data_IF_499389826142
#
_entry.id   IF_499389826142
#
_cell.length_a   1.000
_cell.length_b   1.000
_cell.length_c   1.000
_cell.angle_alpha   90.00
_cell.angle_beta   90.00
_cell.angle_gamma   90.00
#
_symmetry.space_group_name_H-M   'P 1'
#
loop_
_entity.id
_entity.type
_entity.pdbx_description
1 polymer ?
#
# COMPACT_ATOMS: atom_id res chain seq x y z
N UNK A 1 -3.02 -33.84 5.22
CA UNK A 1 -4.47 -33.06 5.62
C UNK A 1 -5.08 -32.64 4.58
N UNK A 2 -5.99 -31.93 4.56
CA UNK A 2 -6.17 -31.22 3.64
C UNK A 2 -6.15 -29.70 3.75
N UNK A 3 -6.07 -29.10 2.35
CA UNK A 3 -5.94 -27.57 2.84
C UNK A 3 -7.04 -26.90 3.83
N UNK A 4 -6.78 -25.99 3.96
CA UNK A 4 -7.43 -24.67 4.83
C UNK A 4 -8.34 -24.40 3.86
N UNK A 5 -9.28 -23.69 4.19
CA UNK A 5 -10.44 -23.22 3.67
C UNK A 5 -10.22 -21.47 3.91
N UNK A 6 -9.27 -21.11 5.01
CA UNK A 6 -9.19 -19.98 4.89
C UNK A 6 -7.95 -19.69 5.67
N UNK A 7 -6.77 -18.58 5.35
CA UNK A 7 -5.59 -18.35 6.00
C UNK A 7 -5.79 -17.08 6.47
N UNK A 8 -5.71 -16.58 7.39
CA UNK A 8 -5.60 -15.32 8.32
C UNK A 8 -4.35 -14.88 8.40
N UNK A 9 -3.66 -13.90 8.05
CA UNK A 9 -2.47 -13.43 7.66
C UNK A 9 -2.50 -11.78 8.71
N UNK A 10 -1.01 -12.15 9.35
CA UNK A 10 -1.10 -10.92 10.62
C UNK A 10 0.40 -11.44 10.74
N UNK A 11 0.47 -9.86 10.17
CA UNK A 11 1.86 -8.80 10.37
C UNK A 11 2.20 -8.40 11.84
N UNK A 12 3.44 -8.94 12.47
CA UNK A 12 4.01 -8.28 13.64
C UNK A 12 5.09 -7.72 13.82
N UNK A 13 5.36 -6.72 14.55
CA UNK A 13 6.85 -5.65 14.68
C UNK A 13 6.41 -5.28 15.94
N UNK A 14 7.30 -5.26 16.65
CA UNK A 14 7.30 -4.68 18.29
C UNK A 14 5.76 -4.51 18.67
N UNK A 15 5.14 -5.68 18.87
CA UNK A 15 3.96 -6.04 19.29
C UNK A 15 3.81 -7.09 20.57
N UNK A 16 4.54 -7.03 21.45
CA UNK A 16 4.63 -7.85 22.43
C UNK A 16 3.50 -7.81 23.96
N UNK A 17 3.16 -6.39 23.73
CA UNK A 17 2.55 -6.30 24.80
C UNK A 17 0.76 -6.23 24.19
N UNK A 18 0.28 -6.52 22.91
CA UNK A 18 -0.79 -6.87 22.67
C UNK A 18 -1.15 -8.27 22.11
N UNK A 19 -0.04 -8.83 21.60
CA UNK A 19 -0.48 -9.87 21.12
C UNK A 19 -1.00 -11.30 21.94
N UNK A 20 -1.09 -11.31 23.40
CA UNK A 20 -2.04 -12.05 24.28
C UNK A 20 -3.33 -11.68 24.32
N UNK A 21 -3.69 -10.75 23.98
CA UNK A 21 -4.90 -10.01 23.88
C UNK A 21 -5.66 -10.36 22.26
N UNK A 22 -4.67 -9.92 21.32
CA UNK A 22 -4.86 -10.35 20.35
C UNK A 22 -5.82 -12.55 19.65
N UNK A 23 -4.66 -13.04 20.38
CA UNK A 23 -4.76 -14.50 20.88
C UNK A 23 -6.30 -14.45 21.16
N UNK A 24 -6.32 -13.96 22.29
CA UNK A 24 -8.04 -14.38 23.17
C UNK A 24 -9.07 -13.37 22.43
N UNK A 25 -8.96 -12.72 21.38
CA UNK A 25 -9.93 -12.12 20.72
C UNK A 25 -10.22 -13.09 19.58
N UNK A 26 -9.04 -13.28 18.68
CA UNK A 26 -8.94 -13.87 17.40
C UNK A 26 -9.13 -15.56 17.36
N UNK A 27 -8.82 -16.54 18.17
CA UNK A 27 -9.27 -17.75 18.20
C UNK A 27 -10.85 -17.95 18.47
N UNK A 28 -11.08 -17.58 19.17
CA UNK A 28 -13.00 -18.04 19.64
C UNK A 28 -13.58 -17.76 18.41
N UNK A 29 -13.60 -16.58 17.85
CA UNK A 29 -14.05 -16.11 16.43
C UNK A 29 -13.56 -17.09 15.49
N UNK A 30 -12.43 -17.93 15.11
CA UNK A 30 -12.07 -18.41 13.81
C UNK A 30 -12.67 -20.31 14.11
N UNK A 31 -12.57 -20.27 15.42
CA UNK A 31 -12.48 -21.48 16.06
C UNK A 31 -14.62 -21.66 15.85
N UNK A 32 -15.27 -20.90 15.92
CA UNK A 32 -16.71 -20.37 15.97
C UNK A 32 -17.21 -20.25 14.36
N UNK A 33 -16.42 -20.34 13.18
CA UNK A 33 -16.77 -19.76 11.84
C UNK A 33 -17.33 -21.08 11.35
N UNK A 34 -16.95 -22.67 11.65
CA UNK A 34 -17.33 -23.67 11.23
C UNK A 34 -16.15 -23.83 9.98
N UNK A 35 -15.36 -23.52 9.85
CA UNK A 35 -14.53 -23.22 8.42
C UNK A 35 -13.14 -23.87 9.11
N UNK A 36 -12.43 -25.06 7.90
CA UNK A 36 -10.98 -24.99 8.32
C UNK A 36 -10.06 -23.90 8.57
N UNK A 37 -8.91 -23.55 9.48
CA UNK A 37 -8.32 -22.10 9.28
C UNK A 37 -6.80 -22.57 9.28
N UNK A 38 -6.29 -21.69 9.56
CA UNK A 38 -4.87 -21.62 9.26
C UNK A 38 -4.68 -19.97 9.85
N UNK A 39 -3.68 -19.79 10.64
CA UNK A 39 -3.28 -18.43 11.21
C UNK A 39 -1.76 -18.27 10.92
N UNK A 40 -1.42 -17.28 9.74
CA UNK A 40 0.43 -17.36 9.86
C UNK A 40 0.60 -15.82 10.18
N UNK A 41 1.51 -15.66 11.56
CA UNK A 41 2.06 -14.77 12.35
C UNK A 41 3.90 -14.22 11.45
N UNK A 42 3.97 -13.26 10.84
CA UNK A 42 4.78 -12.91 10.53
C UNK A 42 5.64 -11.44 11.79
N UNK A 43 6.60 -12.21 12.22
CA UNK A 43 7.47 -11.25 12.51
C UNK A 43 8.37 -10.78 11.47
N UNK A 44 7.84 -9.35 11.32
CA UNK A 44 8.88 -8.71 10.64
C UNK A 44 10.23 -7.82 11.54
N UNK A 45 10.96 -8.88 11.75
CA UNK A 45 12.27 -8.81 12.86
C UNK A 45 12.10 -7.88 14.30
N UNK A 46 11.32 -8.15 14.99
CA UNK A 46 10.96 -7.69 15.86
C UNK A 46 12.23 -7.64 16.95
N UNK A 47 12.14 -6.81 17.83
CA UNK A 47 13.72 -6.51 19.08
C UNK A 47 13.12 -6.43 20.07
N UNK A 48 11.40 -7.18 20.27
CA UNK A 48 11.12 -6.87 21.45
C UNK A 48 10.98 -8.50 21.90
N UNK A 49 10.22 -9.05 22.37
CA UNK A 49 9.79 -10.37 22.88
C UNK A 49 8.55 -11.09 21.76
N UNK A 50 8.35 -10.10 21.07
CA UNK A 50 6.91 -10.33 20.48
C UNK A 50 7.56 -11.93 19.51
N UNK A 51 8.50 -11.88 18.79
CA UNK A 51 9.16 -13.31 18.38
C UNK A 51 9.40 -14.45 19.42
N UNK A 52 9.09 -14.30 20.40
CA UNK A 52 9.06 -15.67 21.69
C UNK A 52 7.42 -15.86 22.21
N UNK A 53 6.70 -14.99 21.83
CA UNK A 53 5.31 -15.01 22.28
C UNK A 53 4.64 -15.58 21.24
N UNK A 54 5.36 -15.58 19.51
CA UNK A 54 4.69 -15.97 18.73
C UNK A 54 5.62 -17.72 18.31
N UNK A 55 6.63 -17.69 19.08
CA UNK A 55 6.64 -19.17 18.91
C UNK A 55 6.25 -20.13 20.15
N UNK A 56 6.39 -19.55 21.35
CA UNK A 56 5.14 -20.42 22.55
C UNK A 56 3.64 -20.34 22.12
N UNK A 57 2.85 -19.33 21.07
CA UNK A 57 1.83 -19.76 20.54
C UNK A 57 1.26 -20.56 19.41
N UNK A 58 2.47 -20.88 18.36
CA UNK A 58 2.49 -21.76 17.75
C UNK A 58 3.06 -23.34 18.62
N UNK A 59 3.09 -23.00 19.56
CA UNK A 59 3.28 -24.43 20.87
C UNK A 59 1.75 -25.06 21.02
N UNK A 60 1.50 -23.77 21.37
CA UNK A 60 0.03 -24.10 22.60
C UNK A 60 -1.13 -24.22 21.19
N UNK A 61 -1.32 -24.00 19.92
CA UNK A 61 -1.81 -24.28 18.97
C UNK A 61 -1.26 -24.53 17.60
N UNK A 62 -0.79 -25.75 17.73
CA UNK A 62 -0.10 -26.21 16.90
C UNK A 62 -0.76 -26.73 15.55
N UNK A 63 -1.83 -27.15 15.67
CA UNK A 63 -2.76 -27.79 15.03
C UNK A 63 -3.30 -26.33 13.59
N UNK A 64 -3.43 -25.19 14.07
CA UNK A 64 -3.80 -23.93 13.04
C UNK A 64 -2.93 -23.27 13.05
N UNK A 65 -1.74 -22.64 13.93
CA UNK A 65 -0.91 -21.80 13.83
C UNK A 65 0.57 -22.17 13.51
N UNK A 66 1.02 -21.12 12.15
CA UNK A 66 2.41 -20.84 11.89
C UNK A 66 2.86 -19.79 12.23
N UNK A 67 4.37 -19.38 12.02
CA UNK A 67 5.10 -18.16 12.60
C UNK A 67 5.73 -18.05 11.48
N UNK A 68 6.43 -17.15 10.28
CA UNK A 68 7.22 -16.61 9.87
C UNK A 68 8.11 -15.88 10.44
N UNK A 69 9.41 -16.17 10.57
CA UNK A 69 10.38 -15.08 11.34
C UNK A 69 11.17 -14.43 10.13
N UNK A 70 11.10 -13.14 9.89
CA UNK A 70 12.04 -12.37 8.51
C UNK A 70 13.59 -12.35 9.23
N UNK A 71 14.00 -11.94 8.48
CA UNK A 71 15.72 -11.84 8.85
C UNK A 71 16.22 -10.42 9.45
N UNK A 72 14.95 -9.54 8.99
CA UNK A 72 14.96 -7.95 9.71
C UNK A 72 13.57 -7.49 9.27
N UNK A 73 13.68 -6.40 9.42
CA UNK A 73 12.52 -5.19 9.56
C UNK A 73 12.17 -5.25 7.80
N UNK A 74 11.64 -5.88 7.42
CA UNK A 74 11.14 -5.19 5.89
C UNK A 74 9.56 -4.73 5.85
N UNK A 75 9.13 -4.35 6.41
CA UNK A 75 7.90 -3.26 6.29
C UNK A 75 7.00 -4.27 6.22
N UNK A 76 5.74 -3.90 6.95
CA UNK A 76 4.74 -4.50 6.77
C UNK A 76 3.83 -5.27 5.62
N UNK A 77 3.94 -4.73 4.16
CA UNK A 77 3.84 -5.34 3.02
C UNK A 77 4.77 -6.27 2.56
N UNK A 78 5.39 -6.36 3.21
CA UNK A 78 6.52 -7.42 2.70
C UNK A 78 6.39 -8.53 3.54
N UNK A 79 5.64 -8.49 4.61
CA UNK A 79 5.70 -9.26 6.02
C UNK A 79 4.67 -10.04 5.37
N UNK A 80 3.45 -9.33 4.81
CA UNK A 80 1.89 -9.50 3.96
C UNK A 80 2.63 -10.69 3.07
N UNK A 81 3.72 -10.16 1.84
CA UNK A 81 3.85 -11.04 0.92
C UNK A 81 4.26 -12.35 1.55
N UNK A 82 4.90 -12.14 2.04
CA UNK A 82 6.03 -13.76 3.24
C UNK A 82 4.59 -14.05 3.39
N UNK A 83 3.78 -13.81 4.15
CA UNK A 83 2.81 -14.71 4.40
C UNK A 83 2.01 -15.35 3.08
N UNK A 84 1.71 -14.47 2.05
CA UNK A 84 0.77 -15.01 0.90
C UNK A 84 1.67 -16.44 0.12
N UNK A 85 2.79 -16.10 0.09
CA UNK A 85 3.67 -17.04 -0.86
C UNK A 85 3.39 -18.36 0.31
N UNK A 86 3.15 -18.72 1.78
CA UNK A 86 3.55 -19.48 2.13
C UNK A 86 1.52 -19.92 2.86
N UNK A 87 0.38 -19.40 2.52
CA UNK A 87 -0.46 -19.48 2.78
C UNK A 87 -1.22 -20.27 1.57
N UNK A 88 -2.39 -21.19 2.71
CA UNK A 88 -2.45 -22.41 1.56
C UNK A 88 -4.13 -22.38 1.56
N UNK A 89 -4.73 -21.50 2.22
CA UNK A 89 -6.09 -21.60 2.04
C UNK A 89 -6.63 -20.67 0.83
N UNK A 90 -7.85 -21.17 0.15
CA UNK A 90 -8.89 -20.56 -0.52
C UNK A 90 -8.97 -19.04 -0.57
N UNK A 91 -9.38 -18.55 0.54
CA UNK A 91 -9.20 -17.41 0.75
C UNK A 91 -8.32 -16.81 2.32
N UNK A 92 -7.93 -15.69 1.92
CA UNK A 92 -6.86 -14.78 2.73
C UNK A 92 -7.15 -13.71 3.48
N UNK A 93 -7.39 -13.75 4.46
CA UNK A 93 -7.77 -12.55 5.15
C UNK A 93 -6.60 -11.92 6.00
N UNK A 94 -6.44 -10.49 5.47
CA UNK A 94 -5.08 -9.47 6.21
C UNK A 94 -6.07 -9.18 7.72
N UNK A 95 -4.63 -9.03 8.81
CA UNK A 95 -5.62 -8.19 10.00
C UNK A 95 -4.39 -7.99 10.48
N UNK A 96 -4.20 -6.62 11.03
CA UNK A 96 -3.56 -5.83 11.95
C UNK A 96 -3.31 -6.49 13.70
N UNK A 97 -2.15 -6.78 14.16
CA UNK A 97 -1.66 -7.54 15.16
C UNK A 97 -2.53 -6.10 16.65
N UNK A 98 -2.65 -5.41 16.12
CA UNK A 98 -3.31 -3.87 16.91
C UNK A 98 -4.59 -3.84 17.75
N UNK A 99 -5.26 -4.92 16.83
CA UNK A 99 -6.89 -4.67 17.20
C UNK A 99 -7.95 -3.54 16.98
N UNK A 100 -7.06 -2.42 16.49
CA UNK A 100 -8.20 -1.80 15.73
C UNK A 100 -9.34 -2.22 14.62
N UNK A 101 -8.84 -3.31 13.97
CA UNK A 101 -9.72 -3.71 13.62
C UNK A 101 -10.07 -5.20 14.03
N UNK A 102 -11.32 -4.94 14.90
CA UNK A 102 -11.67 -6.61 15.75
C UNK A 102 -11.92 -7.68 14.71
N UNK A 103 -11.46 -8.65 14.98
CA UNK A 103 -11.40 -10.37 14.67
C UNK A 103 -12.80 -10.38 14.05
N UNK A 104 -13.88 -10.10 14.90
CA UNK A 104 -15.39 -10.29 14.59
C UNK A 104 -16.17 -9.75 13.57
N UNK A 105 -14.91 -9.39 12.09
CA UNK A 105 -15.43 -8.79 11.21
C UNK A 105 -15.19 -9.78 10.70
N UNK A 106 -14.17 -10.39 10.49
CA UNK A 106 -13.77 -11.44 9.39
C UNK A 106 -14.88 -12.42 8.89
N UNK A 107 -15.98 -12.94 9.62
CA UNK A 107 -17.02 -13.32 8.83
C UNK A 107 -17.97 -12.50 8.09
N UNK A 108 -17.65 -11.44 8.62
CA UNK A 108 -18.45 -10.43 7.34
C UNK A 108 -18.27 -10.21 5.96
N UNK A 109 -16.63 -10.73 5.78
CA UNK A 109 -15.60 -10.52 5.09
C UNK A 109 -15.93 -11.68 4.25
N UNK A 110 -15.64 -12.97 4.95
CA UNK A 110 -15.70 -14.29 4.12
C UNK A 110 -17.09 -14.66 3.47
N UNK A 111 -17.70 -13.53 4.26
CA UNK A 111 -19.83 -13.76 3.23
C UNK A 111 -19.89 -12.85 2.45
N UNK A 112 -18.77 -12.00 2.19
CA UNK A 112 -18.85 -11.35 0.68
C UNK A 112 -18.12 -11.88 -0.11
N UNK A 113 -17.10 -12.56 -0.21
CA UNK A 113 -16.28 -13.87 -0.51
C UNK A 113 -17.37 -14.51 -1.40
N UNK A 114 -18.44 -14.69 -0.43
CA UNK A 114 -19.31 -16.30 -0.94
C UNK A 114 -20.32 -15.99 -2.17
N UNK A 115 -20.26 -14.43 -1.52
CA UNK A 115 -21.31 -13.72 -2.58
C UNK A 115 -20.69 -13.41 -4.32
N UNK A 116 -19.31 -14.24 -4.05
CA UNK A 116 -18.72 -14.07 -5.57
C UNK A 116 -17.56 -12.85 -5.90
N UNK A 117 -17.26 -12.22 -4.79
CA UNK A 117 -16.43 -11.23 -4.75
C UNK A 117 -14.94 -11.67 -4.56
N UNK A 118 -13.85 -11.48 -5.16
CA UNK A 118 -12.77 -12.27 -5.09
C UNK A 118 -11.60 -11.04 -4.32
N UNK A 119 -12.34 -10.16 -3.83
CA UNK A 119 -11.44 -8.87 -2.92
C UNK A 119 -12.37 -8.18 -2.60
N UNK A 120 -12.20 -7.69 -0.88
CA UNK A 120 -12.96 -7.25 -0.05
C UNK A 120 -12.10 -6.45 0.78
N UNK A 121 -12.27 -5.23 0.65
CA UNK A 121 -11.70 -3.93 0.77
C UNK A 121 -12.14 -3.22 2.44
N UNK A 122 -12.14 -3.19 3.66
CA UNK A 122 -12.66 -2.68 4.93
C UNK A 122 -12.38 -0.91 4.50
N UNK A 123 -13.58 -0.47 5.22
CA UNK A 123 -13.26 1.45 5.39
C UNK A 123 -13.88 1.17 6.77
N UNK A 124 -13.04 2.53 7.46
CA UNK A 124 -13.36 2.53 9.00
C UNK A 124 -14.38 3.29 9.14
N UNK A 125 -15.38 2.53 9.95
CA UNK A 125 -16.59 3.51 10.34
C UNK A 125 -16.28 4.59 11.58
N UNK A 126 -17.13 6.08 11.13
CA UNK A 126 -16.71 7.38 12.32
C UNK A 126 -15.44 8.15 12.01
N UNK A 127 -14.94 8.09 11.23
CA UNK A 127 -13.67 8.98 10.82
C UNK A 127 -14.26 10.46 10.95
N UNK A 128 -14.55 11.06 11.66
CA UNK A 128 -14.29 12.81 11.96
C UNK A 128 -13.54 13.50 11.16
N UNK A 129 -13.46 13.58 10.17
CA UNK A 129 -12.55 14.45 9.55
C UNK A 129 -12.65 15.98 9.61
N UNK A 130 -11.83 16.95 9.99
CA UNK A 130 -12.25 17.95 9.86
C UNK A 130 -12.34 18.35 8.41
N UNK A 131 -13.34 19.55 7.77
CA UNK A 131 -13.47 20.19 6.65
C UNK A 131 -12.30 20.57 5.99
N UNK A 132 -11.23 20.99 6.60
CA UNK A 132 -10.10 21.64 5.79
C UNK A 132 -9.05 20.34 5.67
N UNK A 133 -9.48 19.62 5.93
CA UNK A 133 -8.31 18.29 5.47
C UNK A 133 -9.40 17.51 4.32
N UNK A 134 -10.62 16.90 4.36
CA UNK A 134 -11.12 16.93 3.51
C UNK A 134 -11.14 17.24 1.58
N UNK A 135 -11.30 18.56 2.27
CA UNK A 135 -11.28 19.16 0.78
C UNK A 135 -9.98 19.04 -0.45
N UNK A 136 -8.63 19.19 0.20
CA UNK A 136 -7.59 18.42 -0.16
C UNK A 136 -7.35 17.23 -0.40
N UNK A 137 -8.10 16.46 0.17
CA UNK A 137 -7.88 15.13 0.13
C UNK A 137 -8.39 14.49 -0.61
N UNK A 138 -9.80 15.05 -1.06
CA UNK A 138 -11.29 14.59 -1.93
C UNK A 138 -10.57 14.72 -3.32
N UNK A 139 -9.62 16.14 -3.57
CA UNK A 139 -9.25 16.17 -5.00
C UNK A 139 -8.23 15.26 -5.02
N UNK A 140 -7.06 15.35 -4.38
CA UNK A 140 -5.86 14.16 -4.57
C UNK A 140 -6.55 13.09 -4.49
N UNK A 141 -7.51 12.41 -4.03
CA UNK A 141 -7.99 11.19 -4.27
C UNK A 141 -8.72 10.91 -5.70
N UNK A 142 -9.87 11.57 -6.06
CA UNK A 142 -10.15 11.79 -7.43
C UNK A 142 -9.30 12.18 -8.42
N UNK A 143 -7.72 13.01 -8.39
CA UNK A 143 -6.98 12.69 -9.17
C UNK A 143 -6.34 11.50 -9.60
N UNK A 144 -5.89 10.86 -8.21
CA UNK A 144 -5.33 9.04 -8.07
C UNK A 144 -6.60 8.46 -9.11
N UNK A 145 -7.47 8.56 -8.58
CA UNK A 145 -8.70 7.15 -9.04
C UNK A 145 -8.41 7.34 -10.28
N UNK A 146 -8.70 8.52 -11.21
CA UNK A 146 -8.94 8.77 -12.50
C UNK A 146 -7.29 8.34 -13.27
N UNK A 147 -6.28 8.19 -12.55
CA UNK A 147 -5.06 8.28 -13.22
C UNK A 147 -4.65 6.69 -12.71
N UNK A 148 -4.85 6.16 -11.77
CA UNK A 148 -4.68 4.71 -11.63
C UNK A 148 -5.85 3.68 -11.57
N UNK A 149 -6.93 4.32 -11.66
CA UNK A 149 -8.15 3.69 -12.06
C UNK A 149 -8.46 2.47 -10.60
N UNK A 150 -7.50 3.14 -9.26
CA UNK A 150 -7.90 2.26 -8.16
C UNK A 150 -9.39 2.91 -7.45
N UNK A 151 -9.91 2.19 -6.86
CA UNK A 151 -11.08 2.73 -6.15
C UNK A 151 -11.10 2.19 -5.34
N UNK A 152 -10.14 2.68 -4.48
CA UNK A 152 -9.79 2.16 -2.60
C UNK A 152 -10.67 3.37 -1.79
N UNK A 153 -11.31 3.06 -0.72
CA UNK A 153 -11.77 3.96 -0.13
C UNK A 153 -11.23 4.08 1.07
N UNK A 154 -10.59 3.31 2.09
CA UNK A 154 -9.74 3.57 2.72
C UNK A 154 -8.14 2.65 2.36
N UNK A 155 -7.33 3.26 2.42
CA UNK A 155 -6.26 2.68 1.99
C UNK A 155 -5.32 2.35 3.08
N UNK A 156 -5.71 3.12 4.62
CA UNK A 156 -5.10 2.64 6.09
C UNK A 156 -5.87 1.78 6.26
N UNK A 157 -6.65 0.79 5.95
CA UNK A 157 -7.61 -0.26 6.64
C UNK A 157 -6.60 -1.71 6.19
N UNK A 158 -6.32 -2.78 6.96
CA UNK A 158 -5.61 -3.63 6.22
C UNK A 158 -6.65 -4.77 6.57
N UNK A 159 -7.02 -4.60 7.31
CA UNK A 159 -8.41 -5.89 7.26
C UNK A 159 -8.84 -5.96 6.03
N UNK A 160 -8.52 -6.90 5.16
CA UNK A 160 -9.11 -7.29 3.85
C UNK A 160 -9.18 -8.52 3.59
N UNK A 161 -10.04 -9.13 2.83
CA UNK A 161 -10.32 -10.51 2.19
C UNK A 161 -9.94 -10.89 0.74
N UNK A 162 -9.23 -11.38 0.37
CA UNK A 162 -8.55 -11.88 -1.01
C UNK A 162 -8.43 -13.20 -1.81
N UNK A 163 -9.51 -13.63 -2.74
CA UNK A 163 -9.44 -15.19 -3.36
C UNK A 163 -8.20 -15.47 -3.73
N UNK A 164 -8.02 -16.94 -4.19
CA UNK A 164 -6.48 -17.47 -4.21
C UNK A 164 -6.36 -16.73 -5.56
N UNK A 165 -7.32 -16.26 -6.44
CA UNK A 165 -6.79 -16.03 -7.83
C UNK A 165 -5.67 -15.04 -7.66
N UNK A 166 -6.08 -13.79 -6.39
CA UNK A 166 -5.66 -12.38 -6.64
C UNK A 166 -4.77 -12.72 -5.47
N UNK A 167 -3.83 -13.84 -4.91
CA UNK A 167 -3.04 -13.57 -3.85
C UNK A 167 -2.23 -14.71 -4.91
N UNK A 168 -2.54 -15.21 -5.81
CA UNK A 168 -1.65 -15.28 -6.81
C UNK A 168 -1.11 -14.82 -7.71
N UNK A 169 -1.90 -14.07 -8.15
CA UNK A 169 -1.39 -12.78 -9.04
C UNK A 169 -0.53 -11.88 -8.47
N UNK A 170 -0.62 -11.79 -7.09
CA UNK A 170 0.32 -10.96 -6.72
C UNK A 170 1.56 -11.37 -6.34
N UNK A 171 1.42 -12.51 -5.88
CA UNK A 171 2.90 -13.44 -5.59
C UNK A 171 3.22 -13.23 -6.86
N UNK A 172 3.24 -13.54 -8.23
CA UNK A 172 3.47 -13.52 -9.23
C UNK A 172 4.05 -12.50 -9.62
N UNK A 173 3.38 -11.30 -9.11
CA UNK A 173 3.84 -10.00 -9.85
C UNK A 173 5.12 -9.30 -9.33
N UNK A 174 6.12 -8.95 -10.15
CA UNK A 174 7.56 -8.82 -9.78
C UNK A 174 8.05 -7.50 -9.67
N UNK A 175 6.82 -6.60 -9.16
CA UNK A 175 6.88 -4.99 -8.52
C UNK A 175 7.29 -4.62 -7.24
N UNK A 176 8.79 -4.12 -7.04
CA UNK A 176 9.17 -4.26 -5.67
C UNK A 176 8.59 -3.26 -4.76
N UNK A 177 7.93 -1.86 -5.28
CA UNK A 177 7.57 -1.26 -4.29
C UNK A 177 5.57 -1.54 -4.60
N UNK A 178 5.25 -2.26 -3.80
CA UNK A 178 4.09 -3.07 -3.54
C UNK A 178 3.23 -2.49 -2.64
N UNK A 179 2.32 -1.44 -2.84
CA UNK A 179 0.80 -1.69 -2.32
C UNK A 179 0.46 -2.62 -2.42
N UNK A 180 -0.08 -3.51 -1.51
CA UNK A 180 -0.55 -4.96 -1.76
C UNK A 180 -2.18 -4.71 -1.92
N UNK A 181 -3.00 -3.77 -1.25
CA UNK A 181 -4.42 -3.52 -1.32
C UNK A 181 -4.75 -3.09 -2.93
N UNK A 182 -3.55 -2.07 -3.35
CA UNK A 182 -3.75 -1.43 -4.28
C UNK A 182 -3.61 -2.41 -5.93
N UNK A 183 -2.39 -3.31 -5.78
CA UNK A 183 -1.95 -4.41 -6.65
C UNK A 183 -3.14 -5.38 -6.42
N UNK A 184 -3.92 -6.01 -5.54
CA UNK A 184 -5.00 -6.56 -5.78
C UNK A 184 -6.43 -6.46 -5.92
N UNK A 185 -6.43 -5.20 -6.09
CA UNK A 185 -7.41 -4.02 -6.22
C UNK A 185 -7.69 -4.48 -7.85
N UNK A 186 -6.04 -4.34 -8.31
CA UNK A 186 -5.99 -4.42 -9.75
C UNK A 186 -5.42 -6.12 -10.27
N UNK A 187 -5.61 -6.84 -10.05
CA UNK A 187 -6.29 -8.21 -10.02
C UNK A 187 -7.33 -8.32 -10.00
N UNK A 188 -8.20 -8.39 -9.13
CA UNK A 188 -9.47 -8.32 -9.03
C UNK A 188 -10.29 -7.96 -9.85
N UNK A 189 -11.24 -9.60 -10.54
CA UNK A 189 -12.56 -8.99 -10.87
C UNK A 189 -13.80 -8.42 -10.77
N UNK A 190 -14.03 -8.79 -9.55
CA UNK A 190 -15.44 -8.57 -8.44
C UNK A 190 -14.89 -7.82 -7.24
N UNK A 191 -14.06 -6.41 -7.18
CA UNK A 191 -13.91 -5.97 -5.87
C UNK A 191 -15.26 -5.49 -5.26
N UNK A 192 -14.88 -5.16 -3.80
CA UNK A 192 -16.11 -4.93 -3.04
C UNK A 192 -15.73 -4.51 -2.02
N UNK A 193 -16.22 -3.22 -1.65
CA UNK A 193 -16.11 -2.56 0.27
C UNK A 193 -16.91 -2.87 0.95
N UNK A 194 -16.81 -3.21 2.26
CA UNK A 194 -17.75 -2.83 3.28
C UNK A 194 -17.21 -1.91 4.52
N UNK A 195 -18.11 -1.74 5.33
CA UNK A 195 -18.16 -1.31 6.33
C UNK A 195 -17.64 -1.77 7.68
N UNK A 196 -16.68 -1.57 8.02
CA UNK A 196 -15.85 -2.44 9.34
C UNK A 196 -15.86 -1.47 10.79
N UNK A 197 -16.32 -1.98 12.18
CA UNK A 197 -16.05 -1.13 13.31
C UNK A 197 -14.87 -1.19 13.50
N UNK A 198 -14.42 -0.07 13.77
CA UNK A 198 -12.93 0.56 14.21
C UNK A 198 -12.99 0.75 15.49
N UNK A 199 -11.92 -0.05 16.33
CA UNK A 199 -11.54 0.47 17.97
C UNK A 199 -10.51 1.90 17.32
N UNK A 200 -11.16 2.58 18.60
CA UNK A 200 -10.06 4.19 18.89
C UNK A 200 -8.85 2.95 19.81
N UNK A 201 -7.46 3.50 18.68
CA UNK A 201 -6.44 3.29 19.88
C UNK A 201 -6.57 3.54 21.30
N UNK A 202 -6.11 2.74 22.24
CA UNK A 202 -6.06 3.19 23.77
C UNK A 202 -4.98 4.04 23.85
N UNK A 203 -3.97 4.28 23.19
CA UNK A 203 -2.93 4.78 23.15
C UNK A 203 -1.94 5.52 21.91
N UNK A 204 -2.01 6.92 21.89
CA UNK A 204 -1.02 6.90 20.34
C UNK A 204 -1.72 8.36 19.76
N UNK A 205 -0.93 9.45 19.41
CA UNK A 205 -1.37 10.55 18.75
C UNK A 205 -1.50 9.56 17.16
N UNK A 206 -2.21 10.06 16.23
CA UNK A 206 -2.01 9.94 14.81
C UNK A 206 -1.05 10.05 14.32
N UNK A 207 -0.03 9.74 14.21
CA UNK A 207 1.52 10.34 13.29
C UNK A 207 1.61 11.06 11.77
N UNK A 208 0.50 10.56 11.73
CA UNK A 208 -0.08 10.61 9.98
C UNK A 208 0.21 12.14 9.93
N UNK A 209 1.45 13.05 9.48
CA UNK A 209 1.29 14.45 8.80
C UNK A 209 0.73 14.94 7.85
N UNK A 210 0.11 15.66 6.96
CA UNK A 210 -0.40 16.19 5.70
C UNK A 210 0.55 15.81 4.63
N UNK A 211 2.35 15.72 5.14
CA UNK A 211 3.46 15.61 4.60
C UNK A 211 3.26 14.03 4.01
N UNK A 212 3.13 12.98 5.17
CA UNK A 212 2.77 11.61 4.62
C UNK A 212 1.81 11.62 3.79
N UNK A 213 0.42 12.12 4.20
CA UNK A 213 -0.89 11.95 3.44
C UNK A 213 -0.24 12.58 1.72
N UNK A 214 0.30 13.22 1.54
CA UNK A 214 0.54 13.77 -0.04
C UNK A 214 1.74 13.14 -0.68
N UNK A 215 2.51 12.41 0.37
CA UNK A 215 3.70 11.58 -0.32
C UNK A 215 3.45 10.04 -0.57
N UNK A 216 2.10 9.64 -0.02
CA UNK A 216 1.45 8.32 -0.30
C UNK A 216 0.90 8.88 -1.42
N UNK A 217 0.12 9.73 -1.48
CA UNK A 217 -0.57 9.32 -2.79
C UNK A 217 0.81 10.02 -3.94
N UNK A 218 1.39 10.74 -4.05
CA UNK A 218 2.60 10.68 -5.01
C UNK A 218 3.46 9.55 -5.33
N UNK A 219 3.49 8.78 -4.36
CA UNK A 219 4.29 7.01 -4.45
C UNK A 219 2.90 6.37 -5.41
N UNK A 220 1.78 6.16 -4.77
CA UNK A 220 1.00 5.72 -5.46
C UNK A 220 0.45 6.17 -6.94
N UNK A 221 0.34 7.10 -7.24
CA UNK A 221 0.10 7.93 -8.86
C UNK A 221 1.18 7.45 -9.82
N UNK A 222 2.59 7.87 -8.86
CA UNK A 222 3.81 7.41 -9.95
C UNK A 222 4.29 5.98 -9.70
N UNK A 223 3.98 5.53 -8.73
CA UNK A 223 3.94 3.53 -9.21
C UNK A 223 3.06 2.81 -9.63
N UNK A 224 2.05 3.57 -9.88
CA UNK A 224 0.73 2.80 -10.70
C UNK A 224 0.46 3.73 -12.18
N UNK A 225 0.73 4.26 -12.46
CA UNK A 225 0.26 4.94 -13.72
C UNK A 225 1.62 5.82 -14.01
N UNK A 226 1.67 6.18 -15.41
CA UNK A 226 2.52 7.14 -16.37
C UNK A 226 1.72 8.63 -16.25
N UNK A 227 0.96 8.67 -16.26
CA UNK A 227 -0.43 9.14 -16.36
C UNK A 227 0.44 10.57 -15.95
N UNK A 228 1.07 11.07 -15.12
CA UNK A 228 2.08 12.14 -14.34
C UNK A 228 2.80 12.70 -15.39
N UNK A 229 3.61 11.80 -16.08
CA UNK A 229 4.62 11.87 -16.88
C UNK A 229 4.51 12.46 -18.30
N UNK A 230 3.41 12.12 -18.14
CA UNK A 230 2.63 11.94 -19.95
C UNK A 230 1.74 13.51 -20.10
N UNK A 231 1.06 13.84 -18.35
CA UNK A 231 0.42 15.15 -17.98
C UNK A 231 2.06 16.48 -18.34
N UNK A 232 3.11 15.97 -17.66
CA UNK A 232 4.44 17.18 -17.74
C UNK A 232 4.62 17.22 -18.95
N UNK A 233 4.83 16.18 -20.07
CA UNK A 233 4.97 16.22 -21.63
C UNK A 233 3.97 16.99 -22.53
N UNK A 234 2.83 16.52 -22.04
CA UNK A 234 2.26 17.72 -22.99
C UNK A 234 1.60 18.93 -22.85
N UNK A 235 2.06 19.37 -21.51
CA UNK A 235 2.69 20.78 -20.49
C UNK A 235 3.63 21.22 -21.02
N UNK A 236 4.47 20.39 -21.28
CA UNK A 236 5.98 20.74 -21.62
C UNK A 236 6.39 21.22 -23.49
N UNK A 237 4.96 20.56 -24.05
CA UNK A 237 4.87 20.94 -25.95
C UNK A 237 4.15 22.43 -25.95
N UNK A 238 3.52 22.46 -25.18
CA UNK A 238 2.29 23.52 -24.66
C UNK A 238 3.05 24.82 -24.80
N UNK A 239 3.49 24.71 -23.57
CA UNK A 239 4.50 26.09 -23.11
C UNK A 239 5.85 25.76 -23.78
N UNK A 240 6.34 24.87 -24.73
CA UNK A 240 7.07 25.20 -25.78
C UNK A 240 6.72 25.85 -27.67
N UNK A 241 5.66 25.59 -27.44
CA UNK A 241 5.02 26.22 -28.90
C UNK A 241 4.13 27.57 -28.26
N UNK A 242 3.58 27.90 -27.16
CA UNK A 242 3.72 29.31 -26.40
C UNK A 242 4.62 29.89 -26.70
N UNK A 243 6.04 29.46 -26.33
CA UNK A 243 7.61 30.55 -26.20
C UNK A 243 7.68 30.34 -27.31
N UNK A 244 7.17 30.02 -28.31
CA UNK A 244 8.24 30.16 -30.16
C UNK A 244 7.38 30.86 -30.67
N UNK A 245 5.56 30.91 -30.14
CA UNK A 245 4.74 31.86 -30.47
C UNK A 245 5.40 33.21 -30.26
N UNK A 246 5.90 33.22 -28.77
CA UNK A 246 6.32 34.56 -28.17
C UNK A 246 7.26 35.24 -28.07
N UNK A 247 8.22 34.22 -29.09
CA UNK A 247 9.88 34.76 -29.85
C UNK A 247 9.75 35.59 -31.03
N UNK A 248 8.65 34.51 -31.84
CA UNK A 248 8.23 34.98 -33.24
C UNK A 248 7.83 36.63 -33.01
N UNK A 249 6.61 36.94 -31.67
CA UNK A 249 5.97 37.90 -31.79
C UNK A 249 6.77 39.07 -31.27
N UNK A 250 8.03 38.48 -30.22
CA UNK A 250 9.23 39.49 -29.63
C UNK A 250 10.27 40.12 -31.18
N UNK A 251 10.38 39.33 -32.09
CA UNK A 251 11.15 39.53 -33.09
C UNK A 251 10.56 40.32 -34.40
N UNK A 252 9.00 39.93 -34.41
CA UNK A 252 8.07 40.95 -35.16
C UNK A 252 8.24 42.29 -34.76
N UNK A 253 7.93 42.26 -33.77
CA UNK A 253 8.05 43.79 -32.62
C UNK A 253 9.36 44.75 -32.80
N UNK A 254 10.55 43.75 -32.44
CA UNK A 254 11.59 44.28 -32.86
C UNK A 254 12.19 45.31 -34.12
N UNK A 255 11.62 44.38 -34.61
CA UNK A 255 11.70 44.87 -36.24
C UNK A 255 10.99 45.92 -36.76
N UNK A 256 9.60 45.79 -36.19
CA UNK A 256 8.69 46.91 -36.39
C UNK A 256 9.21 48.25 -35.46
N UNK A 257 9.43 48.08 -33.83
CA UNK A 257 9.22 49.06 -32.66
C UNK A 257 11.04 49.60 -32.42
N UNK A 258 11.92 49.11 -32.80
CA UNK A 258 13.23 48.73 -32.46
C UNK A 258 13.35 48.32 -31.40
N UNK A 259 14.68 48.65 -31.00
CA UNK A 259 15.22 47.80 -29.37
C UNK A 259 14.44 48.02 -28.54
N UNK A 260 14.26 47.71 -27.05
CA UNK A 260 13.23 48.26 -26.22
C UNK A 260 14.83 47.81 -25.29
N UNK A 261 15.20 48.84 -24.09
CA UNK A 261 16.11 48.85 -23.19
C UNK A 261 14.99 48.26 -21.59
N UNK A 262 13.79 48.70 -21.57
CA UNK A 262 13.15 48.13 -20.20
C UNK A 262 12.81 46.79 -19.85
N UNK A 263 13.37 45.65 -21.07
CA UNK A 263 12.24 44.43 -20.77
C UNK A 263 13.20 43.42 -19.92
N UNK A 264 14.58 43.76 -19.70
CA UNK A 264 15.43 42.88 -19.28
C UNK A 264 15.16 42.08 -18.12
N UNK A 265 14.26 42.75 -16.84
CA UNK A 265 14.10 41.75 -15.43
C UNK A 265 12.72 41.09 -15.97
N UNK A 266 11.66 41.34 -16.78
CA UNK A 266 11.08 40.43 -17.32
C UNK A 266 11.47 39.23 -18.57
N UNK A 267 12.45 39.68 -19.08
CA UNK A 267 13.15 38.48 -19.72
C UNK A 267 14.05 37.28 -19.03
N UNK A 268 14.49 38.07 -17.94
CA UNK A 268 14.96 36.89 -16.21
C UNK A 268 13.88 36.22 -15.95
N UNK A 269 12.63 37.14 -15.50
CA UNK A 269 11.27 36.33 -15.26
C UNK A 269 11.05 34.85 -15.59
N UNK A 270 11.15 35.25 -17.20
CA UNK A 270 10.47 33.92 -17.86
C UNK A 270 11.26 32.88 -18.33
N UNK A 271 12.71 33.11 -18.07
CA UNK A 271 13.73 32.53 -18.27
C UNK A 271 14.04 31.69 -16.76
N UNK A 272 14.04 32.20 -15.68
CA UNK A 272 14.00 31.40 -14.39
C UNK A 272 12.86 30.86 -14.15
N UNK A 273 11.30 31.28 -14.60
CA UNK A 273 10.18 30.30 -14.82
C UNK A 273 10.09 29.15 -15.02
N UNK A 274 10.49 29.40 -17.12
CA UNK A 274 10.85 28.09 -17.67
C UNK A 274 12.00 27.26 -17.09
N UNK A 275 13.48 27.92 -16.37
CA UNK A 275 14.01 26.62 -15.86
C UNK A 275 13.57 26.38 -14.63
N UNK A 276 12.67 26.72 -13.99
CA UNK A 276 11.83 25.74 -12.52
C UNK A 276 11.35 24.78 -13.19
N UNK A 277 10.18 24.92 -14.14
CA UNK A 277 9.43 24.07 -15.05
C UNK A 277 10.22 23.02 -15.97
N UNK A 278 11.75 23.12 -16.22
CA UNK A 278 12.61 22.14 -16.65
C UNK A 278 13.12 21.20 -15.57
N UNK A 279 13.26 22.01 -14.44
CA UNK A 279 14.12 21.44 -13.01
C UNK A 279 12.62 20.53 -12.27
N UNK A 280 11.61 20.87 -12.47
CA UNK A 280 10.31 20.07 -12.45
C UNK A 280 10.62 18.57 -12.70
N UNK A 281 10.63 19.11 -13.57
CA UNK A 281 10.50 17.92 -15.23
C UNK A 281 11.52 16.73 -14.79
N UNK A 282 12.85 17.16 -14.63
CA UNK A 282 13.84 16.36 -14.31
C UNK A 282 13.87 15.82 -13.10
N UNK A 283 13.03 16.44 -12.37
CA UNK A 283 12.71 15.35 -10.66
C UNK A 283 11.80 14.37 -11.19
N UNK A 284 10.91 14.85 -11.73
CA UNK A 284 9.36 13.77 -11.90
C UNK A 284 10.31 12.79 -12.78
N UNK A 285 10.75 12.77 -13.61
CA UNK A 285 11.84 12.17 -14.23
C UNK A 285 12.96 10.72 -13.55
N UNK A 286 13.63 11.82 -12.38
CA UNK A 286 14.13 10.90 -11.49
C UNK A 286 13.31 10.08 -10.68
N UNK A 287 12.05 10.49 -10.70
CA UNK A 287 11.29 9.74 -10.06
C UNK A 287 10.98 8.15 -10.46
N UNK A 288 10.68 8.50 -12.00
CA UNK A 288 10.68 6.96 -12.43
C UNK A 288 11.73 6.30 -12.55
N UNK A 289 12.91 6.55 -13.12
CA UNK A 289 14.18 6.00 -13.15
C UNK A 289 14.91 5.77 -11.63
N UNK A 290 14.59 6.44 -11.38
CA UNK A 290 14.67 5.72 -9.92
C UNK A 290 13.95 4.40 -9.49
N UNK A 291 12.14 4.42 -9.43
CA UNK A 291 11.31 3.23 -9.93
C UNK A 291 12.02 1.88 -10.60
N UNK A 292 12.12 2.35 -11.87
CA UNK A 292 13.31 1.44 -12.60
C UNK A 292 14.52 0.65 -12.00
N UNK A 293 15.27 1.97 -11.86
CA UNK A 293 16.39 1.54 -11.59
C UNK A 293 16.37 0.44 -9.51
N UNK A 294 15.23 0.65 -8.87
CA UNK A 294 15.28 -0.46 -7.85
C UNK A 294 14.42 -1.82 -8.42
N UNK A 295 13.35 -1.74 -9.17
CA UNK A 295 13.05 -2.72 -10.52
C UNK A 295 14.09 -3.94 -11.07
N UNK A 296 15.36 -3.07 -12.01
CA UNK A 296 16.13 -3.64 -12.15
C UNK A 296 16.99 -4.51 -11.48
N UNK A 297 17.27 -3.98 -10.43
CA UNK A 297 18.32 -4.26 -9.36
C UNK A 297 17.62 -5.70 -8.56
N UNK A 298 16.28 -5.89 -8.45
CA UNK A 298 15.72 -7.28 -8.54
C UNK A 298 16.25 -8.05 -6.87
N UNK A 299 16.53 -6.93 -5.79
CA UNK A 299 16.49 -7.33 -4.66
C UNK A 299 15.26 -8.12 -3.96
N UNK A 300 16.10 -9.41 -3.20
CA UNK A 300 15.07 -9.65 -2.58
C UNK A 300 14.40 -8.63 -1.92
N UNK A 301 12.67 -9.11 -1.38
CA UNK A 301 11.75 -8.61 -1.02
C UNK A 301 11.95 -7.97 0.70
N UNK A 302 12.52 -9.61 0.76
CA UNK A 302 12.20 -10.11 1.69
C UNK A 302 13.52 -10.99 2.40
N UNK A 303 13.93 -11.58 3.52
CA UNK A 303 14.68 -12.91 3.69
C UNK A 303 13.68 -13.66 4.98
N UNK A 304 13.28 -14.69 4.63
CA UNK A 304 13.22 -15.32 5.93
C UNK A 304 14.21 -16.22 6.55
N UNK A 305 13.96 -16.12 7.89
CA UNK A 305 15.01 -16.57 9.19
C UNK A 305 14.94 -18.01 9.22
N UNK A 306 12.82 -18.34 9.47
CA UNK A 306 12.64 -19.49 9.72
C UNK A 306 11.37 -19.80 9.59
N UNK A 307 10.74 -20.58 9.37
CA UNK A 307 9.54 -20.72 9.00
C UNK A 307 8.97 -22.07 10.39
N UNK A 308 7.96 -21.91 11.06
CA UNK A 308 7.79 -22.84 12.28
C UNK A 308 6.09 -23.20 12.29
N UNK A 309 6.52 -24.41 11.47
CA UNK A 309 4.48 -25.49 11.61
C UNK A 309 5.35 -26.47 12.61
N UNK A 310 3.85 -27.08 12.44
CA UNK A 310 3.74 -28.67 12.97
C UNK A 310 5.12 -29.59 12.36
N UNK A 311 5.91 -29.82 12.78
CA UNK A 311 6.59 -31.05 12.07
C UNK A 311 7.65 -30.58 11.41
N UNK A 312 7.59 -28.97 11.44
CA UNK A 312 9.04 -28.58 10.44
C UNK A 312 9.56 -27.37 10.97
N UNK A 313 10.77 -27.77 11.66
CA UNK A 313 12.30 -26.95 12.18
C UNK A 313 12.95 -27.21 10.86
N UNK A 314 12.41 -26.33 9.40
CA UNK A 314 13.44 -25.90 8.26
C UNK A 314 14.06 -24.66 8.61
N UNK A 315 15.06 -25.30 9.36
CA UNK A 315 16.33 -24.16 9.52
C UNK A 315 16.94 -23.58 8.11
N UNK A 316 16.95 -22.20 7.93
CA UNK A 316 17.16 -21.26 6.55
C UNK A 316 18.46 -22.21 6.04
N UNK A 317 17.80 -22.95 4.34
CA UNK A 317 18.64 -22.36 3.43
C UNK A 317 19.43 -21.62 2.92
#
# INVERSE_FOLDING_TARGET
>A
MSPPQVSIVIPVYNEQDGLDRLFAELYPVLDAMGRSYEVLFVDDGSRDRSAAILREQCQKRPDVTRVILLAGNFGQHNAILAAFEHSRGDVVVTLDADLQNPPQEIPRLLAEIDRGHDYVGSIRGGRKDSLWRVLPSRLLNVIRERTTRIHITDQGCMLRAYGRSVVDAVNDCPEMNTFIPALAYLFARSPTEIQVSHAEREAGESKYSMYSLLRLNFDLMTGFSIVPLQVYSVLGVVISLMSLLFVAYLGIRRLIVGPEVEGVFTLFGIAFFLIGVVLAGVGLLGEYVGRIYAQVRARPRYRIQAVLAPGDETAPR
#
